data_IF_884663100140
#
_entry.id   IF_884663100140
#
_cell.length_a   1.000
_cell.length_b   1.000
_cell.length_c   1.000
_cell.angle_alpha   90.00
_cell.angle_beta   90.00
_cell.angle_gamma   90.00
#
_symmetry.space_group_name_H-M   'P 1'
#
loop_
_entity.id
_entity.type
_entity.pdbx_description
1 polymer ?
#
# COMPACT_ATOMS: atom_id res chain seq x y z
N UNK A 1 1.40 4.96 18.84
CA UNK A 1 1.16 4.52 17.63
C UNK A 1 -0.29 4.51 16.81
N UNK A 2 -0.83 5.46 16.07
CA UNK A 2 -2.47 5.59 15.83
C UNK A 2 -2.51 5.13 14.78
N UNK A 3 -3.13 4.14 14.58
CA UNK A 3 -4.02 3.43 12.92
C UNK A 3 -5.53 3.62 12.97
N UNK A 4 -4.86 4.94 11.65
CA UNK A 4 -6.44 4.83 11.16
C UNK A 4 -7.13 4.14 10.26
N UNK A 5 -7.73 3.30 10.44
CA UNK A 5 -8.32 2.51 9.60
C UNK A 5 -9.81 3.24 8.40
N UNK A 6 -10.14 2.98 7.27
CA UNK A 6 -10.93 3.64 6.66
C UNK A 6 -11.62 2.72 5.55
N UNK A 7 -12.65 2.61 6.84
CA UNK A 7 -13.96 1.15 6.39
C UNK A 7 -14.81 1.77 5.31
N UNK A 8 -14.89 1.28 3.59
CA UNK A 8 -15.69 1.72 2.80
C UNK A 8 -17.14 1.13 3.39
N UNK A 9 -18.35 1.97 3.43
CA UNK A 9 -19.87 1.62 3.65
C UNK A 9 -20.69 1.36 2.49
N UNK A 10 -20.33 2.15 1.05
CA UNK A 10 -20.97 2.19 0.02
C UNK A 10 -20.30 2.11 -1.25
N UNK A 11 -20.73 1.22 -2.55
CA UNK A 11 -19.90 1.23 -3.47
C UNK A 11 -19.49 2.75 -4.18
N UNK A 12 -18.35 2.67 -4.56
CA UNK A 12 -18.31 4.12 -5.20
C UNK A 12 -19.01 4.51 -6.40
N UNK A 13 -19.39 5.86 -6.45
CA UNK A 13 -20.27 6.47 -7.49
C UNK A 13 -19.68 6.89 -8.55
N UNK A 14 -19.35 8.51 -8.28
CA UNK A 14 -18.51 9.75 -9.19
C UNK A 14 -17.01 9.95 -9.06
N UNK A 15 -16.33 9.26 -9.90
CA UNK A 15 -14.76 9.97 -9.33
C UNK A 15 -14.26 11.05 -9.09
N UNK A 16 -15.19 12.13 -8.77
CA UNK A 16 -14.84 13.44 -8.67
C UNK A 16 -15.51 13.41 -6.93
N UNK A 17 -16.43 12.67 -6.08
CA UNK A 17 -16.83 12.89 -5.31
C UNK A 17 -16.50 12.43 -4.25
N UNK A 18 -16.01 10.62 -5.13
CA UNK A 18 -15.04 9.73 -3.92
C UNK A 18 -14.08 9.94 -3.88
N UNK A 19 -13.29 10.32 -4.80
CA UNK A 19 -11.90 10.94 -4.58
C UNK A 19 -12.00 12.24 -3.12
N UNK A 20 -13.03 12.90 -3.44
CA UNK A 20 -12.88 13.94 -2.25
C UNK A 20 -13.60 13.70 -0.96
N UNK A 21 -14.44 12.39 -1.01
CA UNK A 21 -14.93 11.56 0.32
C UNK A 21 -13.01 11.44 0.88
N UNK A 22 -12.27 11.03 0.36
CA UNK A 22 -11.20 10.22 0.49
C UNK A 22 -9.89 11.06 0.65
N UNK A 23 -9.97 12.35 0.19
CA UNK A 23 -9.07 13.22 0.43
C UNK A 23 -9.19 14.02 1.94
N UNK A 24 -10.52 13.89 2.50
CA UNK A 24 -10.53 14.23 3.73
C UNK A 24 -9.78 14.02 4.86
N UNK A 25 -9.64 12.26 4.70
CA UNK A 25 -9.21 11.47 5.97
C UNK A 25 -7.52 11.43 5.79
N UNK A 26 -7.32 12.07 4.47
CA UNK A 26 -5.43 11.48 4.29
C UNK A 26 -5.18 12.73 4.67
N UNK A 27 -5.86 14.26 4.34
CA UNK A 27 -5.43 15.77 5.11
C UNK A 27 -5.05 15.29 6.41
N UNK A 28 -6.18 14.73 6.97
CA UNK A 28 -6.46 15.03 8.40
C UNK A 28 -4.97 13.95 8.98
N UNK A 29 -5.01 12.76 8.13
CA UNK A 29 -3.19 12.43 8.88
C UNK A 29 -2.29 12.88 8.66
N UNK A 30 -2.18 13.45 7.74
CA UNK A 30 -1.15 14.25 7.33
C UNK A 30 -0.85 15.03 8.43
N UNK A 31 -1.95 15.99 8.86
CA UNK A 31 -2.15 17.00 9.87
C UNK A 31 -1.45 16.49 10.94
N UNK A 32 -2.05 15.59 11.52
CA UNK A 32 -1.54 14.89 12.83
C UNK A 32 -0.44 13.87 12.34
N UNK A 33 0.30 14.03 11.78
CA UNK A 33 1.33 13.34 11.48
C UNK A 33 2.75 14.77 11.34
N UNK A 34 2.14 15.85 11.60
CA UNK A 34 3.30 16.80 11.99
C UNK A 34 3.64 16.90 13.57
N UNK A 35 5.06 17.14 13.37
CA UNK A 35 5.45 17.14 15.22
C UNK A 35 4.38 18.18 16.18
N UNK A 36 4.69 18.19 17.04
CA UNK A 36 3.63 18.72 18.22
C UNK A 36 4.19 20.17 18.05
N UNK A 37 5.59 20.31 18.30
CA UNK A 37 5.96 21.77 18.21
C UNK A 37 6.11 22.39 16.93
N UNK A 38 5.64 21.98 15.80
CA UNK A 38 5.48 22.38 14.53
C UNK A 38 4.38 23.04 14.67
N UNK A 39 3.32 21.94 15.26
CA UNK A 39 1.60 22.59 15.18
C UNK A 39 1.59 23.37 16.58
N UNK A 40 2.44 23.24 17.59
CA UNK A 40 1.95 24.69 18.23
C UNK A 40 2.42 25.94 17.88
N UNK A 41 3.79 26.15 16.92
CA UNK A 41 4.47 27.48 16.65
C UNK A 41 3.20 27.96 15.41
N UNK A 42 2.19 26.52 15.35
CA UNK A 42 1.44 27.31 14.25
C UNK A 42 -0.25 27.64 14.88
N UNK A 43 -0.05 27.44 16.12
CA UNK A 43 -1.41 28.12 16.64
C UNK A 43 -2.26 26.70 17.22
N UNK A 44 -1.45 25.57 17.17
CA UNK A 44 -2.55 24.57 17.43
C UNK A 44 -2.70 23.78 16.23
N UNK A 45 -3.21 21.92 15.88
CA UNK A 45 -3.73 21.29 14.80
C UNK A 45 -5.01 22.10 14.07
N UNK A 46 -5.41 22.37 14.98
CA UNK A 46 -7.01 23.09 14.60
C UNK A 46 -6.76 24.39 13.89
N UNK A 47 -5.90 25.30 13.87
CA UNK A 47 -5.36 26.46 13.36
C UNK A 47 -4.26 26.37 11.88
N UNK A 48 -3.80 25.09 11.74
CA UNK A 48 -3.29 24.83 10.80
C UNK A 48 -3.53 25.52 9.32
N UNK A 49 -2.78 26.69 8.89
CA UNK A 49 -3.86 26.51 7.52
C UNK A 49 -2.95 25.59 6.31
N UNK A 50 -4.04 25.28 5.31
CA UNK A 50 -3.30 23.79 4.20
C UNK A 50 -2.17 24.68 3.71
N UNK A 51 -2.01 25.44 3.25
CA UNK A 51 -0.69 25.94 2.37
C UNK A 51 0.68 25.89 3.26
N UNK A 52 0.69 25.66 4.61
CA UNK A 52 1.50 25.77 5.85
C UNK A 52 1.26 24.12 6.24
N UNK A 53 0.41 23.28 5.84
CA UNK A 53 0.70 22.20 6.16
C UNK A 53 1.45 21.03 5.24
N UNK A 54 1.47 21.80 3.67
CA UNK A 54 2.47 21.57 2.72
C UNK A 54 3.55 22.09 2.69
N UNK A 55 3.73 22.90 3.47
CA UNK A 55 5.29 23.61 3.64
C UNK A 55 6.10 22.84 4.72
N UNK A 56 5.55 22.42 5.90
CA UNK A 56 5.42 21.67 6.93
C UNK A 56 6.16 19.55 6.95
N UNK A 57 4.45 19.71 6.14
CA UNK A 57 5.32 18.05 5.87
C UNK A 57 6.35 17.63 5.21
N UNK A 58 6.72 16.79 6.11
CA UNK A 58 8.09 16.08 5.30
C UNK A 58 7.77 14.69 4.90
N UNK A 59 8.07 14.59 3.78
CA UNK A 59 8.07 13.00 3.27
C UNK A 59 8.68 12.21 3.71
N UNK A 60 7.76 11.21 4.31
CA UNK A 60 7.83 10.12 5.00
C UNK A 60 7.59 8.75 3.89
N UNK A 61 8.55 7.69 4.26
CA UNK A 61 8.51 6.15 4.20
C UNK A 61 7.44 5.65 4.33
N UNK A 62 6.48 6.10 5.16
CA UNK A 62 5.82 5.63 5.24
C UNK A 62 3.84 5.85 4.76
N UNK A 63 3.85 6.56 3.79
CA UNK A 63 3.35 7.52 3.21
C UNK A 63 2.74 7.14 1.65
N UNK A 64 3.43 6.69 0.97
CA UNK A 64 2.85 6.22 -0.38
C UNK A 64 3.06 5.01 -0.54
N UNK A 65 3.49 3.96 -0.62
CA UNK A 65 4.46 2.37 -1.01
C UNK A 65 3.32 1.47 -0.12
N UNK A 66 2.46 1.24 0.47
CA UNK A 66 1.24 0.23 0.68
C UNK A 66 0.33 0.26 0.38
N UNK A 67 -0.36 1.20 0.36
CA UNK A 67 -1.45 1.23 -0.64
C UNK A 67 -2.17 0.24 -1.66
N UNK A 68 -1.25 -0.05 -2.61
CA UNK A 68 -1.09 -0.98 -3.90
C UNK A 68 -1.01 -2.12 -3.57
N UNK A 69 0.13 -2.34 -2.59
CA UNK A 69 0.37 -3.66 -1.69
C UNK A 69 -0.70 -4.40 -0.90
N UNK A 70 -1.38 -3.28 -0.38
CA UNK A 70 -2.43 -3.95 0.68
C UNK A 70 -3.84 -4.34 -0.32
N UNK A 71 -3.89 -3.23 -1.31
CA UNK A 71 -5.15 -4.01 -2.19
C UNK A 71 -4.99 -4.54 -2.81
N UNK A 72 -3.85 -5.61 -3.61
CA UNK A 72 -3.75 -6.99 -3.51
C UNK A 72 -3.84 -7.57 -2.92
N UNK A 73 -2.68 -7.68 -1.46
CA UNK A 73 -3.10 -8.62 -0.49
C UNK A 73 -4.65 -8.69 -0.40
N UNK A 74 -5.07 -7.48 0.01
CA UNK A 74 -6.26 -7.99 0.58
C UNK A 74 -7.26 -8.50 -0.30
N UNK A 75 -7.36 -7.84 -1.83
CA UNK A 75 -7.99 -8.72 -2.98
C UNK A 75 -8.07 -10.38 -3.11
N UNK A 76 -6.53 -10.60 -2.71
CA UNK A 76 -6.78 -12.33 -2.81
C UNK A 76 -6.99 -12.43 -1.32
N UNK A 77 -7.31 -12.35 -0.55
CA UNK A 77 -6.94 -12.91 0.84
C UNK A 77 -9.11 -12.91 0.97
N UNK A 78 -9.55 -11.91 0.53
CA UNK A 78 -10.89 -11.73 -0.13
C UNK A 78 -11.82 -13.18 -0.60
N UNK A 79 -10.84 -13.16 -1.64
CA UNK A 79 -11.34 -13.85 -2.96
C UNK A 79 -12.06 -12.85 -4.13
N UNK A 80 -11.60 -11.47 -4.46
CA UNK A 80 -12.28 -10.86 -5.63
C UNK A 80 -11.75 -12.04 -7.00
N UNK A 81 -13.11 -12.26 -7.33
CA UNK A 81 -12.59 -13.22 -8.79
C UNK A 81 -11.79 -12.33 -9.59
N UNK A 82 -12.02 -11.45 -9.86
CA UNK A 82 -11.72 -10.48 -10.79
C UNK A 82 -9.75 -10.41 -10.50
N UNK A 83 -9.42 -10.18 -9.46
CA UNK A 83 -7.94 -10.18 -9.05
C UNK A 83 -7.37 -11.91 -9.38
N UNK A 84 -8.21 -12.69 -8.59
CA UNK A 84 -7.90 -14.46 -8.28
C UNK A 84 -7.64 -15.28 -9.84
N UNK A 85 -8.48 -14.68 -10.92
CA UNK A 85 -8.29 -15.48 -12.01
C UNK A 85 -6.90 -15.09 -12.39
N UNK A 86 -6.39 -13.78 -12.73
CA UNK A 86 -5.30 -13.09 -12.89
C UNK A 86 -4.38 -13.67 -12.15
N UNK A 87 -4.24 -13.87 -11.14
CA UNK A 87 -3.27 -14.31 -10.01
C UNK A 87 -3.11 -15.68 -10.36
N UNK A 88 -3.91 -16.39 -10.33
CA UNK A 88 -4.02 -18.10 -10.93
C UNK A 88 -3.20 -18.11 -12.23
N UNK A 89 -3.40 -17.39 -13.28
CA UNK A 89 -2.69 -17.50 -14.21
C UNK A 89 -1.61 -17.56 -14.34
N UNK A 90 -1.15 -15.88 -13.74
CA UNK A 90 0.00 -15.97 -13.42
C UNK A 90 0.92 -17.15 -12.57
N UNK A 91 0.17 -17.89 -11.45
CA UNK A 91 0.97 -18.37 -10.82
C UNK A 91 1.59 -19.99 -11.72
N UNK A 92 0.40 -19.99 -12.81
CA UNK A 92 0.58 -21.48 -13.52
C UNK A 92 1.46 -21.00 -14.37
N UNK A 93 2.03 -19.86 -14.48
CA UNK A 93 3.17 -19.14 -15.81
C UNK A 93 4.45 -19.34 -14.93
N UNK A 94 4.30 -19.42 -13.11
CA UNK A 94 5.34 -19.60 -12.34
C UNK A 94 5.43 -20.90 -12.02
N UNK A 95 4.93 -22.15 -12.51
CA UNK A 95 4.71 -23.56 -12.23
C UNK A 95 4.47 -23.35 -10.84
N UNK A 96 3.57 -22.75 -9.78
CA UNK A 96 2.69 -22.82 -8.46
C UNK A 96 1.97 -23.84 -8.96
N UNK A 97 1.64 -25.17 -8.04
CA UNK A 97 0.52 -26.12 -8.06
C UNK A 97 -0.76 -25.66 -7.53
N UNK A 98 -1.56 -26.03 -7.39
CA UNK A 98 -2.80 -25.65 -6.19
C UNK A 98 -3.91 -24.77 -6.53
N UNK A 99 -5.05 -24.26 -5.92
CA UNK A 99 -6.09 -23.82 -6.04
C UNK A 99 -6.36 -22.88 -5.18
N UNK A 100 -5.77 -23.11 -4.08
CA UNK A 100 -6.60 -21.92 -3.03
C UNK A 100 -5.66 -21.00 -2.96
N UNK A 101 -5.56 -19.74 -3.38
CA UNK A 101 -4.74 -18.47 -3.00
C UNK A 101 -4.83 -18.59 -2.37
N UNK A 102 -2.78 -17.51 -1.44
CA UNK A 102 -2.84 -17.17 -0.14
C UNK A 102 -2.11 -15.75 -0.39
N UNK A 103 -1.92 -15.20 0.22
CA UNK A 103 -0.81 -13.50 -0.10
C UNK A 103 -0.27 -13.28 1.35
N UNK A 104 0.66 -13.39 1.84
CA UNK A 104 2.13 -13.20 2.88
C UNK A 104 2.16 -11.38 2.59
N UNK A 105 1.81 -10.48 3.63
CA UNK A 105 2.42 -8.77 3.18
C UNK A 105 3.55 -9.21 3.68
N UNK A 106 4.64 -8.17 2.76
CA UNK A 106 6.26 -8.30 3.65
C UNK A 106 6.37 -7.04 3.87
N UNK A 107 6.16 -5.89 2.61
CA UNK A 107 6.85 -4.88 2.83
C UNK A 107 6.23 -3.45 3.69
N UNK A 108 5.43 -4.25 4.37
CA UNK A 108 4.76 -3.33 4.94
C UNK A 108 5.27 -2.89 6.87
N UNK A 109 5.97 -3.59 6.97
CA UNK A 109 6.43 -3.33 8.09
C UNK A 109 7.79 -2.11 8.51
N UNK A 110 7.01 -0.96 8.96
CA UNK A 110 7.61 0.57 8.98
C UNK A 110 7.30 0.90 10.41
N UNK A 111 6.90 -0.19 11.45
CA UNK A 111 6.61 0.51 13.03
C UNK A 111 6.69 -0.95 13.97
N UNK A 112 6.13 -1.81 13.62
CA UNK A 112 5.69 -3.12 14.73
C UNK A 112 6.54 -4.60 14.24
N UNK A 113 7.69 -4.71 14.85
CA UNK A 113 8.49 -6.42 14.05
C UNK A 113 6.77 -7.76 14.84
N UNK A 114 6.20 -7.67 14.65
CA UNK A 114 4.94 -8.32 15.35
C UNK A 114 4.50 -9.32 14.21
N UNK A 115 3.16 -8.35 13.54
CA UNK A 115 2.77 -8.74 12.79
C UNK A 115 2.31 -9.44 11.66
N UNK A 116 3.21 -9.30 10.49
CA UNK A 116 3.36 -10.13 9.70
C UNK A 116 4.39 -11.06 9.79
N UNK A 117 5.12 -11.46 10.85
CA UNK A 117 5.70 -13.13 11.16
C UNK A 117 4.53 -13.66 11.20
N UNK A 118 3.64 -13.13 12.31
CA UNK A 118 2.37 -14.29 12.75
C UNK A 118 1.77 -15.06 11.28
N UNK A 119 1.44 -13.61 10.37
CA UNK A 119 0.56 -14.35 9.31
C UNK A 119 1.15 -15.35 8.83
N UNK A 120 2.61 -15.05 8.42
CA UNK A 120 3.39 -15.92 7.53
C UNK A 120 3.41 -17.12 8.35
N UNK A 121 3.41 -17.37 9.52
CA UNK A 121 3.61 -18.34 10.47
C UNK A 121 2.29 -19.26 10.46
N UNK A 122 1.39 -18.88 10.17
CA UNK A 122 -0.26 -19.64 10.37
C UNK A 122 -0.21 -20.38 8.71
N UNK A 123 0.31 -19.16 7.89
CA UNK A 123 0.46 -19.71 6.48
C UNK A 123 1.48 -20.90 5.94
N UNK A 124 2.76 -20.24 6.42
CA UNK A 124 3.89 -21.34 5.70
C UNK A 124 3.90 -22.60 6.24
N UNK A 125 4.25 -23.49 5.87
CA UNK A 125 4.11 -25.17 6.44
C UNK A 125 6.53 -24.89 6.38
N UNK A 126 6.47 -25.47 7.31
CA UNK A 126 7.86 -26.65 7.11
C UNK A 126 8.20 -26.55 5.79
N UNK A 127 7.76 -26.64 4.62
CA UNK A 127 8.02 -28.12 3.67
C UNK A 127 7.25 -26.36 2.19
N UNK A 128 6.56 -25.45 2.80
CA UNK A 128 6.72 -24.34 2.06
C UNK A 128 8.15 -23.79 1.36
N UNK A 129 7.82 -23.98 -0.08
CA UNK A 129 8.74 -23.74 -1.21
C UNK A 129 8.79 -22.15 -1.67
N UNK A 130 10.18 -21.94 -1.85
CA UNK A 130 9.96 -20.36 -2.82
C UNK A 130 10.27 -21.21 -4.18
N UNK A 131 9.66 -20.27 -4.86
CA UNK A 131 9.56 -20.97 -6.63
C UNK A 131 10.23 -19.87 -6.84
N UNK A 132 11.45 -20.34 -7.51
CA UNK A 132 12.16 -19.51 -8.55
C UNK A 132 12.53 -19.82 -10.37
N UNK A 133 12.68 -18.69 -10.75
CA UNK A 133 12.90 -18.64 -12.43
C UNK A 133 13.89 -19.71 -12.65
N UNK A 134 15.10 -20.08 -11.59
CA UNK A 134 16.28 -20.85 -12.28
C UNK A 134 16.14 -22.93 -11.50
N UNK A 135 16.43 -23.40 -12.90
CA UNK A 135 16.48 -24.79 -12.17
C UNK A 135 17.02 -25.24 -10.76
N UNK A 136 16.36 -25.95 -9.85
CA UNK A 136 17.16 -26.49 -9.08
C UNK A 136 16.42 -27.10 -7.79
N UNK A 137 16.69 -27.46 -6.78
CA UNK A 137 15.98 -27.11 -5.59
C UNK A 137 15.13 -25.88 -4.73
N UNK A 138 14.39 -26.13 -5.02
CA UNK A 138 13.94 -24.64 -4.55
C UNK A 138 14.06 -24.19 -2.97
N UNK A 139 14.57 -23.16 -2.38
CA UNK A 139 14.88 -23.30 -1.30
C UNK A 139 13.27 -23.10 -0.24
N UNK A 140 13.38 -23.14 1.30
CA UNK A 140 12.10 -23.18 1.83
C UNK A 140 12.13 -21.95 2.29
N UNK A 141 10.76 -20.95 1.77
CA UNK A 141 10.55 -20.23 1.91
C UNK A 141 10.40 -19.68 3.93
N UNK A 142 9.94 -20.55 4.55
CA UNK A 142 10.09 -20.64 5.86
C UNK A 142 11.48 -20.65 6.78
N UNK A 143 12.12 -20.80 6.11
CA UNK A 143 13.83 -20.75 6.99
C UNK A 143 14.43 -19.65 6.51
N UNK A 144 14.06 -18.55 5.67
CA UNK A 144 14.27 -17.74 4.71
C UNK A 144 14.01 -16.57 5.08
N UNK A 145 12.61 -16.38 6.04
CA UNK A 145 11.69 -14.97 5.96
C UNK A 145 12.37 -14.16 7.10
N UNK A 146 12.87 -14.58 7.89
CA UNK A 146 13.13 -13.63 9.03
C UNK A 146 14.71 -13.18 8.44
N UNK A 147 15.29 -13.76 7.61
CA UNK A 147 16.66 -13.43 7.12
C UNK A 147 16.37 -12.56 5.85
N UNK A 148 15.27 -12.52 5.23
CA UNK A 148 14.82 -11.51 4.19
C UNK A 148 14.22 -10.25 5.02
N UNK A 149 13.72 -10.14 5.90
CA UNK A 149 13.17 -9.08 6.76
C UNK A 149 14.26 -8.38 7.45
N UNK A 150 15.57 -9.10 7.88
CA UNK A 150 16.69 -8.20 8.42
C UNK A 150 17.14 -8.05 7.20
N UNK A 151 17.34 -8.32 5.93
CA UNK A 151 18.08 -7.95 4.88
C UNK A 151 16.83 -6.55 4.16
N UNK A 152 15.74 -6.70 4.49
CA UNK A 152 15.05 -5.75 4.44
C UNK A 152 15.71 -4.26 4.74
N UNK A 153 15.33 -4.36 6.14
CA UNK A 153 15.80 -3.12 7.55
C UNK A 153 17.08 -2.85 6.70
N UNK A 154 17.97 -3.75 6.45
CA UNK A 154 19.52 -2.91 5.59
C UNK A 154 19.65 -2.71 4.78
N UNK A 155 18.69 -2.86 3.50
CA UNK A 155 18.09 -2.73 2.13
C UNK A 155 19.48 -3.20 1.24
N UNK A 156 19.73 -4.69 2.17
CA UNK A 156 20.33 -5.44 1.20
C UNK A 156 22.37 -5.63 1.63
N UNK A 157 21.97 -4.37 2.42
CA UNK A 157 24.23 -4.07 2.37
C UNK A 157 24.41 -5.35 3.39
N UNK A 158 23.51 -6.09 4.06
CA UNK A 158 24.24 -7.42 5.09
C UNK A 158 22.99 -8.84 4.56
N UNK A 159 23.13 -8.74 3.59
CA UNK A 159 22.06 -9.47 3.11
C UNK A 159 22.88 -11.61 3.63
N UNK A 160 22.28 -12.43 4.43
CA UNK A 160 22.65 -13.67 4.58
C UNK A 160 21.57 -14.28 3.70
N UNK A 161 20.96 -14.20 2.32
CA UNK A 161 19.94 -14.32 1.70
C UNK A 161 20.99 -15.33 0.90
N UNK A 162 20.75 -16.73 0.87
CA UNK A 162 21.47 -17.71 -0.45
C UNK A 162 20.97 -17.09 -1.89
N UNK A 163 22.54 -16.96 -2.59
CA UNK A 163 22.79 -16.66 -3.80
C UNK A 163 21.36 -16.81 -4.60
N UNK A 164 20.73 -18.25 -4.54
CA UNK A 164 19.91 -18.84 -5.48
C UNK A 164 18.28 -17.48 -5.19
N UNK A 165 18.39 -16.80 -3.99
CA UNK A 165 17.15 -15.86 -3.72
C UNK A 165 17.84 -14.58 -3.21
N UNK A 166 18.84 -14.35 -3.79
CA UNK A 166 19.41 -12.79 -3.86
C UNK A 166 18.27 -12.04 -4.19
N UNK A 167 18.26 -11.18 -3.48
CA UNK A 167 16.75 -9.48 -3.84
C UNK A 167 15.60 -10.14 -3.23
N UNK A 168 15.61 -11.32 -2.52
CA UNK A 168 14.49 -11.73 -1.86
C UNK A 168 13.44 -10.17 -0.70
N UNK A 169 14.37 -9.57 -0.34
CA UNK A 169 14.29 -8.79 0.69
C UNK A 169 13.30 -7.68 -0.41
N UNK A 170 13.23 -7.98 -1.45
CA UNK A 170 12.76 -6.43 -2.56
C UNK A 170 11.56 -6.98 -2.77
N UNK A 171 11.02 -8.65 -2.00
CA UNK A 171 9.62 -8.73 -2.62
C UNK A 171 8.86 -7.76 -1.88
N UNK A 172 7.36 -7.61 -2.20
CA UNK A 172 6.21 -6.36 -1.12
C UNK A 172 5.34 -7.10 -0.33
N UNK A 173 4.83 -8.36 -1.43
CA UNK A 173 3.87 -9.89 -1.21
C UNK A 173 4.89 -10.94 -1.50
N UNK A 174 4.56 -12.32 -0.56
CA UNK A 174 4.39 -13.43 -1.16
C UNK A 174 3.29 -14.02 -1.32
N UNK A 175 3.02 -14.05 -3.07
CA UNK A 175 1.53 -15.10 -3.37
C UNK A 175 1.96 -16.77 -3.76
N UNK A 176 1.06 -17.16 -3.38
CA UNK A 176 0.92 -19.21 -3.39
C UNK A 176 -0.01 -19.31 -3.38
N UNK A 177 -0.37 -20.86 -3.36
CA UNK A 177 -1.34 -22.01 -3.17
C UNK A 177 -1.29 -22.55 -1.71
N UNK A 178 -1.87 -21.96 -0.29
CA UNK A 178 -2.20 -22.77 0.72
C UNK A 178 -2.32 -24.53 0.38
N UNK A 179 -2.86 -24.90 -0.22
CA UNK A 179 -2.80 -26.20 -0.69
C UNK A 179 -1.61 -27.14 -1.82
N UNK A 180 -0.29 -26.25 -1.87
CA UNK A 180 0.25 -26.75 -2.50
C UNK A 180 2.07 -26.55 -2.11
N UNK A 181 2.13 -25.89 -1.28
CA UNK A 181 2.98 -25.03 -0.50
C UNK A 181 4.21 -24.65 -1.46
N UNK A 182 3.77 -24.25 -2.47
CA UNK A 182 4.87 -23.28 -3.76
C UNK A 182 4.48 -21.27 -3.74
N UNK A 183 5.37 -21.12 -3.27
CA UNK A 183 5.27 -19.60 -3.02
C UNK A 183 6.09 -18.48 -3.93
N UNK A 184 6.01 -17.14 -4.76
CA UNK A 184 6.28 -16.90 -5.25
C UNK A 184 7.12 -15.73 -4.45
N UNK A 185 8.13 -14.62 -4.63
CA UNK A 185 8.46 -13.37 -4.35
C UNK A 185 7.75 -12.78 -5.17
N UNK A 186 7.05 -11.74 -4.75
CA UNK A 186 6.13 -10.92 -5.80
C UNK A 186 6.55 -9.27 -5.18
N UNK A 187 6.79 -8.51 -6.50
CA UNK A 187 6.70 -7.08 -6.39
C UNK A 187 5.71 -6.52 -7.14
N UNK A 188 5.42 -5.60 -6.51
CA UNK A 188 3.50 -4.83 -6.62
C UNK A 188 4.34 -3.57 -6.74
N UNK A 189 4.52 -2.59 -8.18
CA UNK A 189 4.58 -1.56 -8.11
C UNK A 189 3.17 -0.52 -9.09
N UNK A 190 3.06 0.52 -9.18
CA UNK A 190 1.92 1.52 -9.49
C UNK A 190 2.72 1.69 -11.06
N UNK A 191 3.46 1.71 -11.17
CA UNK A 191 4.02 2.09 -12.49
C UNK A 191 4.93 0.68 -13.11
N UNK A 192 4.51 -0.10 -14.33
CA UNK A 192 5.49 -0.95 -14.52
C UNK A 192 6.69 -0.92 -14.69
N UNK A 193 6.86 0.52 -15.14
CA UNK A 193 8.58 0.89 -15.79
C UNK A 193 9.45 0.72 -14.16
N UNK A 194 8.86 1.03 -13.27
CA UNK A 194 9.54 0.65 -11.83
C UNK A 194 9.48 -0.67 -11.29
N UNK A 195 9.76 -1.74 -12.02
CA UNK A 195 9.43 -2.97 -11.82
C UNK A 195 11.02 -3.97 -11.78
N UNK A 196 11.44 -4.46 -11.32
CA UNK A 196 13.20 -4.73 -10.69
C UNK A 196 12.74 -5.78 -10.48
N UNK A 197 13.40 -6.93 -11.40
CA UNK A 197 13.82 -7.81 -11.07
C UNK A 197 14.99 -8.32 -10.09
N UNK A 198 15.01 -9.47 -9.74
CA UNK A 198 15.82 -10.24 -8.46
C UNK A 198 15.51 -11.46 -8.91
N UNK A 199 16.65 -12.28 -8.08
CA UNK A 199 16.86 -13.71 -8.06
C UNK A 199 15.74 -14.61 -7.32
N UNK A 200 15.17 -13.41 -6.56
CA UNK A 200 14.47 -13.91 -5.68
C UNK A 200 12.74 -13.75 -5.55
N UNK A 201 13.18 -13.05 -6.44
CA UNK A 201 11.80 -12.97 -7.64
C UNK A 201 10.70 -13.65 -8.28
N UNK A 202 9.46 -13.57 -8.61
CA UNK A 202 9.37 -14.50 -10.03
C UNK A 202 7.75 -13.60 -10.38
N UNK A 203 7.31 -13.19 -9.99
CA UNK A 203 5.80 -12.16 -10.30
C UNK A 203 6.13 -10.61 -9.84
N UNK A 204 5.94 -10.06 -11.01
CA UNK A 204 5.43 -8.42 -10.90
C UNK A 204 4.33 -8.24 -10.61
N UNK A 205 3.17 -7.35 -10.05
CA UNK A 205 2.16 -6.96 -9.90
C UNK A 205 2.09 -5.44 -10.51
N UNK A 206 0.82 -4.99 -11.15
CA UNK A 206 0.70 -3.76 -11.65
C UNK A 206 -0.37 -3.45 -11.87
N UNK A 207 -1.19 -2.66 -11.81
CA UNK A 207 -2.58 -2.08 -12.33
C UNK A 207 -2.44 -2.18 -14.24
N UNK A 208 -3.85 -2.65 -14.45
CA UNK A 208 -4.36 -3.17 -15.86
C UNK A 208 -4.43 -1.73 -16.34
N UNK A 209 -3.80 -0.95 -17.18
CA UNK A 209 -4.06 0.23 -17.96
C UNK A 209 -5.41 0.01 -19.11
N UNK A 210 -6.28 1.07 -18.51
CA UNK A 210 -7.35 1.49 -19.45
C UNK A 210 -7.10 1.51 -21.05
N UNK A 211 -7.70 0.35 -21.65
CA UNK A 211 -7.51 0.16 -22.91
C UNK A 211 -6.41 -0.51 -23.46
N UNK A 212 -5.15 -0.68 -22.80
CA UNK A 212 -4.50 -2.14 -22.70
C UNK A 212 -4.81 -3.48 -22.55
N UNK A 213 -4.20 -4.23 -23.39
CA UNK A 213 -4.23 -5.61 -23.03
C UNK A 213 -3.68 -5.48 -21.19
N UNK A 214 -4.82 -6.77 -20.88
CA UNK A 214 -4.59 -6.75 -19.17
C UNK A 214 -3.80 -8.68 -18.82
N UNK A 215 -3.64 -9.46 -19.65
CA UNK A 215 -3.06 -10.41 -20.28
C UNK A 215 -1.88 -10.63 -19.40
N UNK A 216 -1.94 -12.10 -19.02
CA UNK A 216 -0.63 -11.87 -17.80
C UNK A 216 1.11 -12.44 -18.61
N UNK A 217 1.75 -12.06 -18.45
CA UNK A 217 2.73 -12.21 -19.92
C UNK A 217 4.19 -12.07 -18.83
N UNK A 218 5.29 -13.07 -19.72
CA UNK A 218 6.29 -13.47 -19.30
C UNK A 218 7.57 -11.85 -19.66
N UNK A 219 8.05 -11.44 -18.81
CA UNK A 219 8.94 -10.36 -19.04
C UNK A 219 10.61 -10.75 -18.59
N UNK A 220 10.69 -11.04 -19.88
CA UNK A 220 12.62 -11.93 -19.94
C UNK A 220 13.29 -11.49 -19.49
N UNK A 221 12.94 -10.02 -19.31
CA UNK A 221 14.43 -8.88 -19.24
C UNK A 221 14.75 -9.16 -17.71
N UNK A 222 13.22 -8.80 -17.07
CA UNK A 222 13.25 -8.61 -15.46
C UNK A 222 12.98 -10.33 -14.68
N UNK A 223 12.79 -10.98 -15.79
CA UNK A 223 12.96 -12.80 -15.72
C UNK A 223 11.39 -12.91 -14.67
N UNK A 224 10.32 -11.72 -14.59
CA UNK A 224 9.00 -11.62 -14.03
C UNK A 224 8.16 -12.82 -14.99
N UNK A 225 6.90 -12.69 -14.24
CA UNK A 225 5.61 -13.73 -15.18
C UNK A 225 5.03 -12.12 -14.20
N UNK A 226 4.56 -11.03 -15.61
CA UNK A 226 3.95 -9.49 -15.27
C UNK A 226 2.30 -9.53 -15.38
N UNK A 227 1.65 -9.77 -14.22
CA UNK A 227 0.06 -9.85 -13.63
C UNK A 227 -0.59 -8.63 -13.69
N UNK A 228 -0.92 -7.85 -14.79
CA UNK A 228 -2.09 -6.75 -14.79
C UNK A 228 -3.02 -7.38 -14.17
N UNK A 229 -3.26 -6.02 -12.94
CA UNK A 229 -4.56 -6.76 -11.80
C UNK A 229 -5.71 -5.88 -11.89
N UNK A 230 -6.76 -6.07 -12.89
CA UNK A 230 -7.87 -5.13 -13.07
C UNK A 230 -7.84 -4.03 -11.79
N UNK A 231 -7.79 -2.80 -12.03
CA UNK A 231 -8.01 -1.96 -10.65
C UNK A 231 -9.25 -1.15 -11.21
N UNK A 232 -10.09 -1.70 -11.21
CA UNK A 232 -11.20 -1.62 -11.43
C UNK A 232 -12.56 -1.22 -10.06
N UNK A 233 -12.45 0.16 -9.95
CA UNK A 233 -13.04 0.85 -8.42
C UNK A 233 -14.08 -0.39 -7.83
N UNK A 234 -13.69 -0.45 -6.42
CA UNK A 234 -14.58 0.71 -5.93
C UNK A 234 -13.60 1.52 -4.72
N UNK A 235 -13.13 1.11 -4.00
CA UNK A 235 -12.39 2.37 -2.92
C UNK A 235 -11.32 2.44 -2.84
N UNK A 236 -10.38 1.27 -3.34
CA UNK A 236 -8.92 1.32 -2.92
C UNK A 236 -8.26 1.93 -3.81
N UNK A 237 -8.84 2.06 -5.25
CA UNK A 237 -8.45 2.85 -6.33
C UNK A 237 -9.06 4.56 -6.00
N UNK A 238 -9.84 5.02 -5.80
CA UNK A 238 -10.11 6.15 -4.90
C UNK A 238 -9.24 6.73 -4.19
N UNK A 239 -8.58 5.68 -3.38
CA UNK A 239 -7.78 6.48 -2.27
C UNK A 239 -6.55 6.38 -2.72
N UNK A 240 -5.90 5.34 -3.88
CA UNK A 240 -5.12 5.81 -4.11
C UNK A 240 -4.61 7.23 -5.15
N UNK A 241 -6.10 7.55 -6.00
CA UNK A 241 -6.25 9.00 -6.39
C UNK A 241 -6.11 9.92 -5.20
N UNK A 242 -7.24 10.07 -4.50
CA UNK A 242 -7.31 10.81 -3.48
C UNK A 242 -5.37 11.18 -2.93
N UNK A 243 -4.88 9.95 -2.70
CA UNK A 243 -4.04 10.38 -2.36
C UNK A 243 -2.59 11.15 -2.75
N UNK A 244 -2.56 10.16 -4.47
CA UNK A 244 -1.55 11.01 -5.53
C UNK A 244 -2.36 12.46 -5.19
N UNK A 245 -3.37 12.92 -5.36
CA UNK A 245 -3.70 14.44 -5.48
C UNK A 245 -3.12 14.99 -3.92
N UNK A 246 -3.27 14.34 -2.68
CA UNK A 246 -2.62 14.95 -2.07
C UNK A 246 -1.06 15.35 -2.10
N UNK A 247 -0.26 14.43 -2.44
CA UNK A 247 0.98 14.38 -2.65
C UNK A 247 1.26 15.48 -3.74
N UNK A 248 0.67 15.15 -4.84
CA UNK A 248 0.93 16.07 -5.65
C UNK A 248 0.65 17.73 -5.75
N UNK A 249 -0.29 17.56 -4.72
CA UNK A 249 -0.79 19.41 -3.94
C UNK A 249 0.14 20.12 -3.31
N UNK A 250 1.09 18.94 -2.21
CA UNK A 250 1.59 19.25 -1.39
C UNK A 250 3.39 19.95 -2.13
N UNK A 251 3.55 18.85 -2.95
CA UNK A 251 4.43 19.09 -3.66
C UNK A 251 5.09 20.23 -4.66
N UNK A 252 3.02 21.05 -4.92
CA UNK A 252 3.07 22.28 -5.66
C UNK A 252 3.19 22.91 -4.66
N UNK A 253 3.24 23.24 -3.24
CA UNK A 253 2.88 24.15 -2.38
C UNK A 253 1.35 24.62 -2.48
N UNK A 254 0.76 23.83 -1.99
CA UNK A 254 -0.51 23.84 -2.15
C UNK A 254 -1.43 24.79 -3.28
N UNK A 255 -1.11 24.46 -4.26
CA UNK A 255 -0.96 25.06 -5.75
C UNK A 255 -2.27 23.41 -6.30
N UNK A 256 -2.33 23.75 -7.26
CA UNK A 256 -3.12 23.16 -8.89
C UNK A 256 -1.57 22.53 -9.51
N UNK A 257 -1.45 20.88 -9.33
CA UNK A 257 -0.09 20.33 -9.51
C UNK A 257 -0.21 20.83 -11.11
N UNK A 258 0.76 20.92 -11.85
CA UNK A 258 0.84 20.75 -13.59
C UNK A 258 0.13 19.68 -13.75
N UNK A 259 -0.53 19.59 -14.95
CA UNK A 259 -1.02 18.09 -15.65
C UNK A 259 -0.48 17.36 -15.60
N UNK A 260 1.00 17.32 -16.35
CA UNK A 260 2.60 16.63 -16.14
C UNK A 260 2.42 15.66 -15.03
N UNK A 261 2.01 16.34 -13.55
CA UNK A 261 2.22 15.75 -12.53
C UNK A 261 0.76 15.24 -11.59
N UNK A 262 -0.49 15.93 -12.02
CA UNK A 262 -1.41 14.95 -11.94
C UNK A 262 -2.25 15.11 -13.52
N UNK A 263 -1.99 14.09 -14.31
CA UNK A 263 -2.64 13.60 -15.49
C UNK A 263 -4.31 13.41 -15.78
N UNK A 264 -4.93 13.17 -14.89
CA UNK A 264 -6.33 12.88 -14.74
C UNK A 264 -7.34 14.23 -13.78
N UNK A 265 -8.52 14.78 -15.07
CA UNK A 265 -9.08 15.58 -14.95
C UNK A 265 -9.66 16.05 -13.52
N UNK A 266 -10.22 14.39 -13.10
CA UNK A 266 -10.90 14.54 -11.46
C UNK A 266 -9.86 14.54 -10.88
N UNK A 267 -9.14 13.83 -10.79
CA UNK A 267 -7.69 14.64 -9.62
C UNK A 267 -7.82 16.14 -9.90
N UNK A 268 -7.38 16.56 -11.11
CA UNK A 268 -7.13 17.71 -10.96
C UNK A 268 -8.21 18.77 -10.22
N UNK A 269 -9.54 18.53 -10.57
CA UNK A 269 -10.91 18.84 -10.05
C UNK A 269 -10.37 18.75 -8.41
N UNK A 270 -10.01 17.90 -7.93
CA UNK A 270 -10.23 17.80 -6.72
C UNK A 270 -9.36 18.82 -5.80
N UNK A 271 -7.69 18.75 -6.55
CA UNK A 271 -6.87 19.70 -6.13
C UNK A 271 -6.98 21.53 -6.48
N UNK A 272 -8.53 21.36 -7.11
CA UNK A 272 -8.42 22.85 -7.14
C UNK A 272 -9.39 23.09 -6.30
N UNK A 273 -10.17 22.33 -5.93
CA UNK A 273 -11.21 22.60 -4.45
C UNK A 273 -10.29 22.59 -3.31
N UNK A 274 -8.88 21.77 -3.32
CA UNK A 274 -7.88 22.43 -2.02
C UNK A 274 -7.26 23.70 -2.26
N UNK A 275 -7.03 23.67 -3.49
CA UNK A 275 -6.47 25.23 -3.86
C UNK A 275 -6.71 26.22 -3.46
N UNK A 276 -8.45 26.13 -3.75
CA UNK A 276 -9.26 27.24 -3.57
C UNK A 276 -9.46 27.94 -1.88
N UNK A 277 -9.42 26.67 -1.37
CA UNK A 277 -9.34 26.75 -0.01
C UNK A 277 -8.28 26.68 1.23
N UNK A 278 -7.08 26.96 0.46
CA UNK A 278 -5.46 26.55 1.05
C UNK A 278 -5.28 27.64 2.23
N UNK A 279 -6.23 29.01 2.10
CA UNK A 279 -5.45 29.64 3.43
C UNK A 279 -6.39 29.49 4.44
N UNK A 280 -7.61 28.56 4.78
CA UNK A 280 -8.26 27.98 5.43
C UNK A 280 -7.39 27.21 6.51
N UNK A 281 -7.73 26.97 7.63
CA UNK A 281 -7.66 25.57 8.34
C UNK A 281 -7.78 24.45 7.95
N UNK A 282 -7.03 23.42 7.86
CA UNK A 282 -6.77 21.94 7.15
C UNK A 282 -8.39 21.58 7.85
N UNK A 283 -8.84 21.78 9.12
CA UNK A 283 -10.06 20.95 9.59
C UNK A 283 -11.46 21.49 8.91
N UNK A 284 -10.99 22.68 9.18
CA UNK A 284 -12.26 23.47 8.13
C UNK A 284 -12.50 22.95 6.60
N UNK A 285 -11.27 23.08 5.80
CA UNK A 285 -11.77 22.64 4.55
C UNK A 285 -11.91 20.82 4.18
N UNK A 286 -11.18 20.03 5.42
CA UNK A 286 -12.18 18.94 5.63
C UNK A 286 -13.43 18.68 5.92
N UNK A 287 -13.96 19.47 6.47
CA UNK A 287 -15.59 19.36 6.58
C UNK A 287 -16.21 20.80 5.49
N UNK A 288 -15.37 21.50 5.20
CA UNK A 288 -16.20 22.18 4.16
C UNK A 288 -16.32 21.13 2.67
N UNK A 289 -15.07 20.05 2.74
CA UNK A 289 -15.64 19.20 1.53
C UNK A 289 -16.41 18.29 1.39
N UNK A 290 -17.06 18.09 3.04
CA UNK A 290 -18.23 16.76 3.14
C UNK A 290 -19.21 17.28 2.02
N UNK A 291 -19.87 18.47 2.17
CA UNK A 291 -20.76 19.14 0.66
C UNK A 291 -20.54 18.54 -0.21
N UNK A 292 -19.04 18.19 -0.64
CA UNK A 292 -18.88 17.84 -2.04
C UNK A 292 -18.63 16.30 -2.30
N UNK A 293 -18.19 15.65 -1.21
CA UNK A 293 -17.87 14.39 -1.27
C UNK A 293 -19.00 13.01 -1.68
N UNK A 294 -18.99 12.54 -1.64
CA UNK A 294 -19.49 10.80 -1.91
C UNK A 294 -20.31 10.93 -0.48
N UNK A 295 -21.39 10.82 -0.53
CA UNK A 295 -22.04 10.55 1.44
C UNK A 295 -22.03 8.96 1.39
N UNK A 296 -21.46 8.82 2.73
CA UNK A 296 -21.47 7.37 3.35
C UNK A 296 -20.81 6.36 2.58
N UNK A 297 -19.51 7.24 1.73
CA UNK A 297 -18.40 6.11 0.75
C UNK A 297 -18.03 5.35 2.18
N UNK A 298 -17.20 6.15 3.42
CA UNK A 298 -16.33 5.77 4.05
C UNK A 298 -16.64 6.18 5.52
N UNK A 299 -16.57 5.47 6.43
CA UNK A 299 -16.06 5.93 8.37
C UNK A 299 -14.82 5.57 8.49
N UNK A 300 -14.11 6.61 9.12
CA UNK A 300 -13.04 6.45 9.82
C UNK A 300 -12.77 5.66 11.14
N UNK A 301 -12.29 4.67 11.29
CA UNK A 301 -12.03 4.09 12.66
C UNK A 301 -10.44 4.03 13.08
N UNK A 302 -10.53 4.38 14.62
CA UNK A 302 -8.97 4.68 15.29
C UNK A 302 -8.83 3.52 16.33
N UNK A 303 -7.38 3.54 15.87
CA UNK A 303 -7.16 1.97 16.94
C UNK A 303 -5.86 2.25 17.74
N UNK A 304 -5.57 2.15 19.21
CA UNK A 304 -4.10 2.54 19.53
C UNK A 304 -3.21 0.84 19.28
N UNK A 305 -2.30 0.77 18.90
CA UNK A 305 -1.43 -0.43 18.28
C UNK A 305 -0.97 -0.03 19.80
N UNK A 306 -0.53 -1.13 20.67
CA UNK A 306 0.07 -1.06 21.38
C UNK A 306 1.44 -1.78 21.34
N UNK A 307 2.68 -1.02 21.69
CA UNK A 307 4.10 -1.29 21.74
C UNK A 307 4.43 -2.27 22.79
N UNK A 308 4.78 -3.47 22.56
CA UNK A 308 5.06 -4.20 23.25
C UNK A 308 7.19 -4.09 23.35
N UNK A 309 7.22 -3.10 24.10
CA UNK A 309 8.74 -2.61 23.96
C UNK A 309 10.05 -3.92 24.40
N UNK A 310 10.35 -4.54 23.64
CA UNK A 310 11.43 -5.39 24.26
C UNK A 310 12.78 -4.88 24.04
N UNK A 311 13.40 -3.98 24.97
CA UNK A 311 15.42 -3.99 25.06
C UNK A 311 15.13 -2.77 24.72
N UNK A 312 15.70 -1.48 25.40
CA UNK A 312 16.99 -1.19 25.74
C UNK A 312 16.67 0.58 25.05
N UNK A 313 16.74 1.35 25.50
CA UNK A 313 17.00 3.18 25.41
C UNK A 313 15.56 3.59 25.04
N UNK A 314 15.27 5.10 25.90
CA UNK A 314 13.88 5.83 25.06
C UNK A 314 14.54 6.42 24.34
N UNK A 315 14.09 6.49 23.09
CA UNK A 315 13.60 7.12 21.73
C UNK A 315 12.15 7.53 21.84
N UNK A 316 11.94 8.46 22.07
CA UNK A 316 10.45 9.30 22.00
C UNK A 316 9.98 8.62 21.22
N UNK A 317 8.30 8.48 21.54
CA UNK A 317 7.49 7.72 20.40
C UNK A 317 6.96 8.84 19.90
N UNK A 318 7.73 8.55 17.91
CA UNK A 318 7.45 9.45 16.74
C UNK A 318 5.85 8.75 16.74
N UNK A 319 5.27 10.13 16.50
CA UNK A 319 4.12 9.44 16.71
C UNK A 319 3.65 9.57 15.40
N UNK A 320 3.57 8.08 14.65
CA UNK A 320 3.19 7.58 13.33
C UNK A 320 1.88 7.50 12.95
N UNK A 321 1.01 7.97 11.93
CA UNK A 321 -0.46 7.78 12.25
C UNK A 321 -0.27 7.48 10.72
N UNK A 322 -0.85 5.76 10.78
CA UNK A 322 -1.11 5.15 9.59
C UNK A 322 -2.79 5.28 8.97
N UNK A 323 -2.86 5.28 7.73
CA UNK A 323 -4.04 5.42 7.06
C UNK A 323 -4.15 4.40 6.46
N UNK A 324 -5.09 3.45 6.44
CA UNK A 324 -5.19 1.61 6.02
C UNK A 324 -6.80 2.04 5.41
N UNK A 325 -6.89 1.68 3.79
CA UNK A 325 -8.39 1.52 3.56
C UNK A 325 -8.73 0.24 3.44
N UNK A 326 -9.71 0.04 4.21
CA UNK A 326 -10.48 -1.31 4.14
C UNK A 326 -11.89 -1.25 3.36
N UNK A 327 -12.09 -1.92 2.37
CA UNK A 327 -13.57 -2.45 1.36
C UNK A 327 -14.88 -2.72 2.28
N UNK A 328 -15.88 -2.71 2.02
CA UNK A 328 -16.67 -3.12 1.99
C UNK A 328 -17.03 -4.84 1.63
N UNK A 329 -17.51 -5.38 3.05
CA UNK A 329 -17.50 -6.94 3.63
C UNK A 329 -16.46 -7.38 4.39
N UNK A 330 -15.49 -6.54 4.62
CA UNK A 330 -14.28 -6.94 5.72
C UNK A 330 -14.18 -6.73 7.60
N UNK A 331 -15.25 -6.35 7.43
CA UNK A 331 -16.08 -6.32 9.37
C UNK A 331 -15.90 -7.77 9.73
N UNK A 332 -14.95 -8.13 10.64
CA UNK A 332 -14.90 -9.32 10.83
C UNK A 332 -16.48 -10.19 11.42
N UNK A 333 -16.67 -10.98 10.56
CA UNK A 333 -17.66 -11.87 11.57
C UNK A 333 -17.17 -12.14 12.88
N UNK A 334 -17.64 -11.87 14.04
CA UNK A 334 -17.19 -11.84 15.60
C UNK A 334 -17.79 -13.54 15.76
#
# INVERSE_FOLDING_TARGET
MEIREQHQLSPVADEVSAITAVVGPILTGVLYSLKGDVAAQLGGYENVPLFMLARNHRPGDGDTGICFEYAVHDAVTRGESSVQERIADALKLCKVTGSQQASILFGVEKAGNQQLIDTAKDLLTWDSKLVTAKVGRPPLLRRHIASAAAAFRTRGNKSRLPQSIDGLWKADLFLGNSDSDGWVGTTVKINPSALTGARGLRMGLVPASQGKSDVVYLDDKRNLVVCPVPYDGAFVEVFYMAWEVVTSFIAADAQVPKEVALPRPAARQVARYLADRRSYPVLDVVEALTSLAQPELLVSETTQAGIIQSGGSQTDPTIATVLAPTPAGLAAAK
#
